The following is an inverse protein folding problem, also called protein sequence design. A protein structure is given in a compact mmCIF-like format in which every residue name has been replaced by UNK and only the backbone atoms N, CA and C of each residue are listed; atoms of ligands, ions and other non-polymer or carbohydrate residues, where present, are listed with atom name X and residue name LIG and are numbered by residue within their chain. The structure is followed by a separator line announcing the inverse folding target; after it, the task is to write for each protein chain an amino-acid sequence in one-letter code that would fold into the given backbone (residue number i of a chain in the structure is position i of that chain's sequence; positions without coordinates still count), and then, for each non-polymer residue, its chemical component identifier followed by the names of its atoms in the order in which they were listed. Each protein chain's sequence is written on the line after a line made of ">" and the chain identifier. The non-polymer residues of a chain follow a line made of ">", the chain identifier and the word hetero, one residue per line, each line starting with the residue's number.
data_IF_880718272394
#
_entry.id   IF_880718272394
#
_cell.length_a   1.000
_cell.length_b   1.000
_cell.length_c   1.000
_cell.angle_alpha   90.00
_cell.angle_beta   90.00
_cell.angle_gamma   90.00
#
_symmetry.space_group_name_H-M   'P 1'
#
loop_
_entity.id
_entity.type
_entity.pdbx_description
1 polymer ?
#
# COMPACT_ATOMS: atom_id res chain seq x y z
N UNK A 1 17.10 -1.24 9.75
CA UNK A 1 15.61 -1.22 9.00
C UNK A 1 15.25 -0.79 7.93
N UNK A 2 14.85 -1.50 7.14
CA UNK A 2 14.62 -1.01 5.57
C UNK A 2 13.58 0.51 5.16
N UNK A 3 14.15 1.25 4.26
CA UNK A 3 13.64 2.40 3.99
C UNK A 3 11.93 2.52 4.17
N UNK A 4 11.20 3.10 4.57
CA UNK A 4 10.03 2.82 4.69
C UNK A 4 9.46 3.55 4.10
N UNK A 5 8.42 3.85 2.89
CA UNK A 5 7.97 4.71 1.77
C UNK A 5 6.14 4.81 2.32
N UNK A 6 5.95 6.22 2.65
CA UNK A 6 4.52 6.82 2.94
C UNK A 6 3.79 6.44 2.08
N UNK A 7 2.22 6.52 2.52
CA UNK A 7 1.74 6.20 1.52
C UNK A 7 0.33 6.81 1.98
N UNK A 8 -0.83 7.48 1.00
CA UNK A 8 -1.87 7.70 1.28
C UNK A 8 -3.00 6.82 -0.04
N UNK A 9 -3.59 5.86 0.41
CA UNK A 9 -4.58 5.69 -0.44
C UNK A 9 -5.96 6.23 -0.56
N UNK A 10 -6.51 7.16 -1.52
CA UNK A 10 -7.64 7.80 -1.56
C UNK A 10 -8.49 6.72 -2.69
N UNK A 11 -9.90 6.35 -1.95
CA UNK A 11 -11.34 5.58 -2.49
C UNK A 11 -12.08 6.55 -2.56
N UNK A 12 -12.64 6.66 -3.77
CA UNK A 12 -14.04 7.62 -4.49
C UNK A 12 -14.65 7.18 -5.02
N UNK A 13 -16.00 6.13 -4.30
CA UNK A 13 -17.04 5.12 -5.31
C UNK A 13 -18.36 6.46 -5.52
N UNK A 14 -18.97 5.81 -6.13
CA UNK A 14 -20.27 6.34 -7.00
C UNK A 14 -21.18 6.29 -5.56
N UNK A 15 -21.50 5.19 -5.05
CA UNK A 15 -22.32 4.96 -3.82
C UNK A 15 -22.02 4.05 -2.66
N UNK A 16 -22.44 4.42 -1.44
CA UNK A 16 -21.94 4.18 -0.25
C UNK A 16 -21.91 1.73 -0.13
N UNK A 17 -22.71 2.00 -0.80
CA UNK A 17 -22.93 0.03 -1.03
C UNK A 17 -21.36 -0.19 -1.66
N UNK A 18 -20.86 0.66 -3.12
CA UNK A 18 -19.52 0.55 -3.48
C UNK A 18 -18.67 0.95 -2.35
N UNK A 19 -18.30 1.31 -2.11
CA UNK A 19 -17.37 1.81 -1.06
C UNK A 19 -17.27 0.69 -0.26
N UNK A 20 -18.64 0.21 0.54
CA UNK A 20 -18.37 -0.75 1.22
C UNK A 20 -17.87 -2.27 0.27
N UNK A 21 -18.52 -2.46 -0.67
CA UNK A 21 -17.91 -3.43 -1.50
C UNK A 21 -16.41 -3.40 -1.30
N UNK A 22 -15.75 -2.54 -1.68
CA UNK A 22 -14.09 -2.35 -1.86
C UNK A 22 -13.50 -2.12 -0.18
N UNK A 23 -14.10 -1.37 0.79
CA UNK A 23 -13.75 -1.71 2.27
C UNK A 23 -13.91 -3.13 2.22
N UNK A 24 -14.53 -3.82 2.01
CA UNK A 24 -14.92 -5.39 2.86
C UNK A 24 -13.34 -6.48 1.80
N UNK A 25 -12.89 -6.05 1.04
CA UNK A 25 -12.19 -6.59 0.23
C UNK A 25 -10.95 -5.99 0.26
N UNK A 26 -10.38 -4.97 1.22
CA UNK A 26 -9.35 -4.61 1.74
C UNK A 26 -8.84 -4.35 2.96
N UNK A 27 -9.92 -4.21 3.71
CA UNK A 27 -10.07 -3.86 5.49
C UNK A 27 -10.20 -5.18 6.17
N UNK A 28 -9.23 -5.55 6.95
CA UNK A 28 -9.69 -6.11 8.27
C UNK A 28 -10.27 -5.02 9.37
N UNK A 29 -11.09 -6.03 10.09
CA UNK A 29 -11.92 -5.12 11.10
C UNK A 29 -11.08 -6.31 12.64
N UNK A 30 -10.71 -5.62 13.74
CA UNK A 30 -9.33 -5.97 14.69
C UNK A 30 -10.77 -5.26 15.69
N UNK A 31 -11.76 -6.11 16.91
CA UNK A 31 -12.29 -5.68 17.41
C UNK A 31 -11.02 -5.70 19.40
N UNK A 32 -10.85 -4.74 19.64
CA UNK A 32 -10.33 -4.51 20.65
C UNK A 32 -11.28 -4.48 21.95
N UNK A 33 -10.81 -5.17 23.07
CA UNK A 33 -11.69 -5.11 24.61
C UNK A 33 -10.93 -4.73 25.86
N UNK A 34 -10.29 -3.27 25.87
CA UNK A 34 -9.19 -2.95 26.87
C UNK A 34 -9.82 -1.99 27.79
N UNK A 35 -9.50 -2.72 29.08
CA UNK A 35 -10.13 -1.89 30.59
C UNK A 35 -11.35 -1.23 29.94
N UNK A 36 -12.33 -1.78 29.42
CA UNK A 36 -13.77 -1.91 29.53
C UNK A 36 -13.95 -0.78 28.13
N UNK A 37 -13.39 -0.57 27.44
CA UNK A 37 -13.64 0.06 26.47
C UNK A 37 -13.67 -0.62 25.05
N UNK A 38 -14.60 -0.67 24.14
CA UNK A 38 -14.59 -1.15 23.09
C UNK A 38 -14.12 -0.47 21.99
N UNK A 39 -13.42 -0.75 21.10
CA UNK A 39 -12.97 0.22 19.72
C UNK A 39 -12.83 -1.02 18.57
N UNK A 40 -12.92 -0.72 17.25
CA UNK A 40 -12.44 -1.34 16.48
C UNK A 40 -11.30 -1.00 15.94
N UNK A 41 -10.32 -1.51 15.64
CA UNK A 41 -9.26 -0.90 14.65
C UNK A 41 -9.47 -1.44 13.07
N UNK A 42 -9.41 -0.56 11.97
CA UNK A 42 -9.39 -0.77 10.69
C UNK A 42 -8.11 -0.77 10.08
N UNK A 43 -7.43 -2.24 9.68
CA UNK A 43 -6.29 -2.85 9.08
C UNK A 43 -6.43 -2.61 7.26
N UNK A 44 -5.79 -2.07 6.89
CA UNK A 44 -5.56 -2.27 5.24
C UNK A 44 -4.85 -3.76 5.02
N UNK A 45 -5.41 -4.81 4.57
CA UNK A 45 -4.70 -5.82 4.63
C UNK A 45 -4.40 -6.31 2.64
N UNK A 46 -3.57 -6.43 2.40
CA UNK A 46 -3.41 -6.70 1.06
C UNK A 46 -3.91 -8.30 0.67
N UNK A 47 -3.93 -8.78 1.47
CA UNK A 47 -4.41 -10.41 1.59
C UNK A 47 -5.36 -10.43 1.38
N UNK A 48 -6.47 -9.53 1.75
CA UNK A 48 -7.96 -9.98 1.35
C UNK A 48 -8.58 -9.40 0.09
N UNK A 49 -7.75 -8.78 -0.76
CA UNK A 49 -7.96 -8.72 -1.58
C UNK A 49 -6.70 -9.43 -3.04
N UNK A 50 -5.88 -9.81 -2.94
CA UNK A 50 -4.83 -10.31 -3.69
C UNK A 50 -4.43 -11.70 -2.39
N UNK A 51 -4.71 -12.37 -2.20
CA UNK A 51 -3.94 -13.65 -1.17
C UNK A 51 -2.95 -14.16 -1.67
N UNK A 52 -1.99 -14.62 -0.83
CA UNK A 52 -0.86 -15.38 -1.29
C UNK A 52 -1.32 -16.99 -1.04
N UNK A 53 -1.00 -17.83 -1.72
CA UNK A 53 -0.90 -19.48 -1.98
C UNK A 53 -0.05 -19.58 -0.50
N UNK A 54 -0.87 -20.15 -0.05
CA UNK A 54 -0.53 -20.94 1.86
C UNK A 54 0.65 -21.60 1.44
N UNK A 55 0.66 -22.85 0.35
CA UNK A 55 1.68 -23.37 -0.12
C UNK A 55 3.10 -22.23 -0.37
N UNK A 56 3.24 -21.10 0.03
CA UNK A 56 4.12 -20.27 -0.35
C UNK A 56 5.12 -19.69 0.60
N UNK A 57 3.91 -19.37 1.75
CA UNK A 57 4.40 -19.32 3.20
C UNK A 57 5.81 -20.32 4.05
N UNK A 58 6.90 -20.59 3.53
CA UNK A 58 7.49 -21.42 4.16
C UNK A 58 8.94 -20.65 4.20
N UNK A 59 8.91 -20.26 5.49
CA UNK A 59 9.92 -19.25 5.88
C UNK A 59 11.56 -19.32 5.34
N UNK A 60 12.02 -18.57 4.72
CA UNK A 60 12.84 -19.24 3.34
C UNK A 60 14.28 -19.81 3.78
N UNK A 61 14.44 -19.78 5.42
CA UNK A 61 15.67 -20.37 5.69
C UNK A 61 16.03 -21.91 5.68
N UNK A 62 15.05 -22.56 5.04
CA UNK A 62 15.43 -23.73 4.29
C UNK A 62 14.42 -24.66 3.26
N UNK A 63 14.35 -23.67 2.46
CA UNK A 63 13.73 -24.48 1.41
C UNK A 63 14.35 -25.24 0.55
N UNK A 64 13.60 -26.36 0.20
CA UNK A 64 14.68 -27.71 -0.46
C UNK A 64 14.44 -27.13 -2.20
N UNK A 65 15.98 -27.27 -2.95
CA UNK A 65 15.55 -26.70 -4.16
C UNK A 65 14.33 -27.21 -5.54
N UNK A 66 14.43 -28.71 -4.86
CA UNK A 66 13.06 -29.65 -5.01
C UNK A 66 11.55 -28.60 -5.15
N UNK A 67 11.51 -28.24 -3.99
CA UNK A 67 9.84 -27.22 -3.63
C UNK A 67 10.26 -26.31 -4.14
N UNK A 68 11.26 -25.48 -4.46
CA UNK A 68 11.66 -24.17 -4.81
C UNK A 68 11.12 -24.39 -6.47
N UNK A 69 11.89 -25.34 -7.29
CA UNK A 69 11.04 -25.71 -8.92
C UNK A 69 9.68 -25.65 -8.79
N UNK A 70 9.51 -26.28 -8.02
CA UNK A 70 8.19 -26.75 -7.98
C UNK A 70 6.88 -26.18 -7.65
N UNK A 71 7.11 -24.55 -6.67
CA UNK A 71 6.78 -24.06 -6.71
C UNK A 71 6.74 -22.77 -8.07
N UNK A 72 7.90 -22.40 -8.70
CA UNK A 72 7.94 -22.08 -9.95
C UNK A 72 7.02 -22.41 -11.07
N UNK A 73 6.78 -23.49 -11.42
CA UNK A 73 6.51 -24.20 -12.08
C UNK A 73 4.53 -24.36 -11.50
N UNK A 74 4.37 -24.24 -10.49
CA UNK A 74 3.02 -23.86 -10.32
C UNK A 74 2.50 -22.67 -10.31
N UNK A 75 2.86 -21.98 -9.45
CA UNK A 75 2.93 -20.15 -9.31
C UNK A 75 3.55 -19.35 -9.76
N UNK A 76 4.43 -19.72 -10.93
CA UNK A 76 5.65 -18.62 -11.59
C UNK A 76 6.05 -18.00 -10.47
N UNK A 77 6.75 -18.26 -9.19
CA UNK A 77 7.20 -17.94 -8.49
C UNK A 77 7.93 -18.58 -7.52
N UNK A 78 9.14 -18.63 -6.56
CA UNK A 78 9.53 -19.89 -5.39
C UNK A 78 8.89 -19.75 -4.30
N UNK A 79 9.14 -18.84 -3.64
CA UNK A 79 8.78 -18.39 -2.20
C UNK A 79 7.82 -17.28 -2.18
N UNK A 80 6.88 -17.09 -0.71
CA UNK A 80 6.64 -15.55 -0.40
C UNK A 80 6.72 -14.58 -0.70
N UNK A 81 8.52 -14.26 -0.46
CA UNK A 81 9.27 -13.07 -0.81
C UNK A 81 9.24 -12.97 -2.02
N UNK A 82 9.13 -13.69 -3.14
CA UNK A 82 9.00 -13.40 -4.82
C UNK A 82 7.54 -13.41 -4.88
N UNK A 83 6.99 -13.75 -4.01
CA UNK A 83 5.33 -13.41 -4.58
C UNK A 83 4.98 -12.30 -4.40
N UNK A 84 5.46 -11.56 -2.97
CA UNK A 84 4.83 -10.76 -2.53
C UNK A 84 5.55 -9.24 -2.94
N UNK A 85 6.55 -9.35 -3.91
CA UNK A 85 7.58 -8.38 -4.64
C UNK A 85 6.89 -8.32 -6.21
N UNK A 86 6.50 -9.30 -6.66
CA UNK A 86 5.68 -9.51 -7.59
C UNK A 86 4.11 -8.76 -7.76
N UNK A 87 3.41 -9.39 -6.70
CA UNK A 87 2.06 -9.39 -6.81
C UNK A 87 1.25 -7.52 -5.75
N UNK A 88 1.88 -7.75 -4.79
CA UNK A 88 2.22 -6.76 -4.01
C UNK A 88 3.14 -5.55 -4.64
N UNK A 89 4.25 -5.86 -4.93
CA UNK A 89 5.24 -4.89 -5.66
C UNK A 89 6.39 -4.37 -4.17
N UNK A 90 6.08 -5.44 -3.26
CA UNK A 90 6.69 -4.83 -1.73
C UNK A 90 7.19 -6.00 -1.22
N UNK A 91 7.35 -5.77 -0.35
CA UNK A 91 7.99 -6.75 0.57
C UNK A 91 6.90 -7.50 1.55
N UNK A 92 6.32 -6.67 2.62
CA UNK A 92 5.22 -7.24 3.58
C UNK A 92 4.03 -5.86 2.93
N UNK A 93 2.65 -6.67 3.59
CA UNK A 93 1.93 -5.99 3.95
C UNK A 93 2.11 -5.10 4.32
N UNK A 94 0.64 -3.94 4.33
CA UNK A 94 0.85 -2.55 4.32
C UNK A 94 0.73 -2.94 6.07
N UNK A 95 1.30 -1.52 6.55
CA UNK A 95 1.68 -1.14 8.05
C UNK A 95 0.49 0.22 8.10
N UNK A 96 -0.74 -0.08 8.76
CA UNK A 96 -1.31 0.76 8.31
C UNK A 96 -1.74 2.06 9.66
N UNK A 97 -0.92 3.25 9.20
CA UNK A 97 -1.17 4.42 9.98
C UNK A 97 -1.95 4.98 10.40
N UNK A 98 -2.98 4.90 9.73
CA UNK A 98 -4.24 5.67 10.11
C UNK A 98 -5.44 5.18 9.09
N UNK A 99 -6.73 4.82 9.37
CA UNK A 99 -7.66 4.78 8.72
C UNK A 99 -8.79 4.88 10.05
N UNK A 100 -9.62 6.08 9.32
CA UNK A 100 -10.58 6.05 9.83
C UNK A 100 -11.83 5.01 10.15
N UNK A 101 -12.87 5.38 11.04
CA UNK A 101 -13.98 4.85 11.37
C UNK A 101 -15.01 4.92 9.59
N UNK A 102 -15.74 4.53 9.40
CA UNK A 102 -16.89 4.69 7.90
C UNK A 102 -18.11 4.45 8.17
N UNK A 103 -18.91 5.79 8.02
CA UNK A 103 -20.85 5.91 7.73
C UNK A 103 -21.17 5.37 6.89
N UNK A 104 -22.38 4.72 6.99
CA UNK A 104 -23.32 3.29 5.81
C UNK A 104 -23.38 4.62 5.04
N UNK A 105 -22.94 5.88 4.85
CA UNK A 105 -23.03 6.68 3.63
C UNK A 105 -22.58 7.35 3.19
N UNK A 106 -20.84 7.07 3.37
CA UNK A 106 -19.96 7.17 2.92
C UNK A 106 -19.48 7.15 1.63
N UNK A 107 -19.36 7.88 0.79
CA UNK A 107 -18.57 6.98 -0.49
C UNK A 107 -17.46 7.41 -0.56
N UNK A 108 -16.32 7.93 0.35
CA UNK A 108 -14.74 8.54 0.29
C UNK A 108 -14.40 7.81 1.26
N UNK A 109 -12.78 7.39 1.48
CA UNK A 109 -12.26 7.35 2.55
C UNK A 109 -10.55 7.11 1.97
N UNK A 110 -10.06 7.58 2.94
CA UNK A 110 -8.51 7.73 2.94
C UNK A 110 -7.63 7.43 4.20
N UNK A 111 -6.69 6.79 3.52
CA UNK A 111 -6.15 5.54 4.58
C UNK A 111 -4.48 5.74 4.19
N UNK A 112 -3.81 6.07 5.29
CA UNK A 112 -2.53 6.26 5.51
C UNK A 112 -1.89 5.19 5.96
N UNK A 113 -0.84 4.72 5.11
CA UNK A 113 -0.38 3.37 5.04
C UNK A 113 1.37 3.05 4.84
N UNK A 114 2.61 2.10 5.75
CA UNK A 114 3.71 2.43 4.99
C UNK A 114 3.80 0.84 4.45
N UNK A 115 5.19 0.93 3.36
CA UNK A 115 5.14 0.13 2.78
C UNK A 115 6.47 0.17 2.91
N UNK A 116 7.31 -1.30 2.78
CA UNK A 116 9.07 -1.33 2.71
C UNK A 116 9.40 -0.89 1.48
N UNK A 117 10.42 0.11 1.02
CA UNK A 117 10.92 0.49 -0.28
C UNK A 117 10.46 1.18 -0.90
N UNK A 118 9.06 0.91 -1.46
CA UNK A 118 8.59 1.59 -2.23
C UNK A 118 7.21 1.25 -2.22
N UNK A 119 6.14 2.20 -3.11
CA UNK A 119 4.68 2.16 -3.38
C UNK A 119 4.13 0.63 -3.35
N UNK A 120 3.21 -0.29 -2.69
CA UNK A 120 2.74 -1.24 -3.65
C UNK A 120 1.95 -1.38 -5.33
N UNK A 121 2.70 -0.66 -6.03
CA UNK A 121 2.13 -0.18 -7.48
C UNK A 121 1.22 -1.23 -8.04
N UNK A 122 2.01 -2.75 -7.55
CA UNK A 122 1.19 -4.15 -8.59
C UNK A 122 -0.10 -4.48 -7.57
N UNK A 123 -0.23 -4.90 -6.94
CA UNK A 123 -1.72 -4.43 -5.54
C UNK A 123 -2.35 -3.44 -6.02
N UNK A 124 -2.47 -2.08 -6.09
CA UNK A 124 -2.89 -0.84 -6.84
C UNK A 124 -3.45 -0.91 -7.74
N UNK A 125 -2.49 -1.72 -8.61
CA UNK A 125 -3.63 -2.11 -10.33
C UNK A 125 -4.39 -3.40 -10.19
N UNK A 126 -4.30 -4.20 -9.28
CA UNK A 126 -4.70 -5.26 -8.70
C UNK A 126 -6.21 -4.69 -8.29
N UNK A 127 -6.49 -3.36 -7.48
CA UNK A 127 -7.57 -2.99 -6.58
C UNK A 127 -7.92 -2.14 -7.97
N UNK A 128 -7.61 -1.79 -8.81
CA UNK A 128 -8.14 -0.47 -10.04
C UNK A 128 -9.14 -1.39 -10.89
N UNK A 129 -8.45 -2.74 -11.38
CA UNK A 129 -8.44 -3.94 -12.01
C UNK A 129 -9.90 -4.54 -11.65
N UNK A 130 -9.79 -4.76 -10.63
CA UNK A 130 -10.75 -5.04 -9.89
C UNK A 130 -12.39 -4.44 -9.65
N UNK A 131 -12.79 -3.28 -9.51
CA UNK A 131 -13.26 -2.10 -8.90
C UNK A 131 -13.02 -1.08 -9.54
N UNK A 132 -13.41 -1.40 -11.42
CA UNK A 132 -13.18 -0.34 -12.47
C UNK A 132 -14.30 1.03 -12.63
N UNK A 133 -15.31 0.62 -11.42
CA UNK A 133 -16.07 2.17 -11.64
C UNK A 133 -15.76 3.14 -10.42
N UNK A 134 -14.83 2.42 -9.49
CA UNK A 134 -14.48 3.42 -8.54
C UNK A 134 -13.24 3.72 -8.46
N UNK A 135 -12.96 5.44 -8.15
CA UNK A 135 -11.83 6.11 -8.26
C UNK A 135 -10.71 5.93 -7.21
N UNK A 136 -9.78 5.46 -7.66
CA UNK A 136 -8.64 5.68 -6.89
C UNK A 136 -7.39 5.80 -7.01
N UNK A 137 -6.54 6.71 -5.98
CA UNK A 137 -5.01 7.32 -6.28
C UNK A 137 -4.52 7.08 -4.47
N UNK A 138 -3.21 6.37 -5.04
CA UNK A 138 -2.43 6.33 -4.52
C UNK A 138 -1.00 7.22 -4.98
N UNK A 139 -1.08 8.09 -3.11
CA UNK A 139 -0.01 9.02 -3.24
C UNK A 139 0.75 8.41 -2.40
N UNK A 140 2.60 8.83 -2.97
CA UNK A 140 3.45 8.28 -2.06
C UNK A 140 4.51 9.01 -2.21
N UNK A 141 5.54 8.92 -0.74
CA UNK A 141 7.24 9.06 -0.90
C UNK A 141 7.89 8.48 0.34
N UNK A 142 9.09 8.09 -0.41
CA UNK A 142 10.23 7.74 0.70
C UNK A 142 10.84 8.31 0.63
N UNK A 143 11.41 9.17 2.04
CA UNK A 143 12.27 10.06 2.54
C UNK A 143 13.66 9.59 2.33
N UNK A 144 14.08 7.92 2.11
CA UNK A 144 15.21 7.64 2.27
C UNK A 144 15.82 7.82 1.15
N UNK A 145 15.32 7.16 0.01
CA UNK A 145 15.88 7.53 -1.51
C UNK A 145 15.24 8.79 -2.21
N UNK A 146 14.64 9.55 -1.54
CA UNK A 146 13.96 10.73 -1.59
C UNK A 146 12.87 10.70 -3.23
N UNK A 147 12.04 9.96 -3.31
CA UNK A 147 11.62 9.83 -4.59
C UNK A 147 10.12 9.87 -3.79
N UNK A 148 9.19 10.28 -4.77
CA UNK A 148 7.38 10.91 -4.35
C UNK A 148 6.70 10.17 -6.06
N UNK A 149 5.75 10.10 -6.24
CA UNK A 149 4.98 9.89 -6.86
C UNK A 149 3.46 9.93 -6.70
N UNK A 150 2.30 9.70 -7.47
CA UNK A 150 0.60 9.38 -7.89
C UNK A 150 0.88 8.40 -8.22
N UNK A 151 0.03 7.25 -8.43
CA UNK A 151 -0.70 6.19 -9.45
C UNK A 151 -2.19 6.56 -8.79
N UNK A 152 -2.77 5.83 -10.19
CA UNK A 152 -4.40 6.64 -10.05
C UNK A 152 -4.96 5.73 -11.05
N UNK A 153 -6.23 5.48 -10.80
CA UNK A 153 -7.09 4.82 -11.89
C UNK A 153 -7.35 6.34 -13.23
N UNK A 154 -7.05 7.24 -13.08
CA UNK A 154 -7.10 8.25 -13.55
C UNK A 154 -6.02 8.39 -14.39
N UNK A 155 -5.36 7.59 -15.25
CA UNK A 155 -3.94 7.59 -16.18
C UNK A 155 -3.07 8.92 -16.59
N UNK A 156 -4.00 10.08 -16.54
CA UNK A 156 -3.09 11.61 -16.57
C UNK A 156 -2.98 12.34 -15.36
N UNK A 157 -3.08 11.43 -13.81
CA UNK A 157 -2.76 11.61 -13.33
C UNK A 157 -1.56 11.17 -12.50
N UNK A 158 -1.17 9.86 -13.06
CA UNK A 158 -0.27 9.19 -12.66
C UNK A 158 1.59 10.11 -13.07
N UNK A 159 2.23 10.05 -11.93
CA UNK A 159 3.20 10.91 -11.96
C UNK A 159 4.64 9.69 -10.54
N UNK A 160 5.50 10.18 -11.35
CA UNK A 160 6.91 9.90 -10.59
C UNK A 160 8.10 10.59 -10.53
N UNK A 161 8.60 11.25 -9.24
CA UNK A 161 9.57 12.44 -9.25
C UNK A 161 10.50 11.65 -8.16
N UNK A 162 11.80 11.87 -8.79
CA UNK A 162 12.97 11.65 -7.60
C UNK A 162 13.87 12.78 -7.58
N UNK A 163 14.94 12.19 -6.58
CA UNK A 163 16.35 12.96 -7.05
C UNK A 163 17.15 12.81 -7.80
N UNK A 164 17.82 13.31 -8.06
CA UNK A 164 18.48 14.77 -8.30
C UNK A 164 17.08 15.90 -9.09
N UNK A 165 16.43 14.85 -9.90
CA UNK A 165 15.77 15.23 -11.41
C UNK A 165 14.31 16.34 -11.28
N UNK A 166 13.70 15.84 -9.93
CA UNK A 166 12.29 16.70 -9.34
C UNK A 166 12.31 16.93 -8.20
N UNK A 167 13.08 17.30 -7.66
CA UNK A 167 13.45 17.86 -5.82
C UNK A 167 12.39 18.59 -5.40
N UNK A 168 12.00 19.79 -6.21
CA UNK A 168 10.69 20.52 -6.08
C UNK A 168 9.47 20.10 -6.14
N UNK A 169 8.94 18.70 -6.93
CA UNK A 169 8.46 18.03 -7.15
C UNK A 169 7.81 17.04 -6.13
N UNK A 170 9.09 16.52 -5.69
CA UNK A 170 8.99 15.88 -4.57
C UNK A 170 8.90 16.32 -3.15
N UNK A 171 9.46 17.77 -3.07
CA UNK A 171 9.06 18.31 -1.68
C UNK A 171 7.45 18.68 -2.01
N UNK A 172 6.72 19.02 -2.92
CA UNK A 172 5.30 19.42 -2.81
C UNK A 172 4.49 17.83 -2.54
N UNK A 173 4.87 16.86 -2.99
CA UNK A 173 4.44 15.63 -2.37
C UNK A 173 4.40 15.03 -1.11
N UNK A 174 5.54 15.26 -0.72
CA UNK A 174 6.08 14.94 1.06
C UNK A 174 5.06 16.03 1.69
N UNK A 175 4.81 17.20 0.98
CA UNK A 175 4.25 18.14 2.02
C UNK A 175 2.31 17.89 2.51
N UNK A 176 2.25 16.67 1.84
CA UNK A 176 0.69 15.77 1.65
C UNK A 176 1.36 15.01 3.25
N UNK A 177 2.14 14.53 3.57
CA UNK A 177 2.30 13.96 4.57
C UNK A 177 3.32 14.35 5.88
N UNK A 178 2.83 15.77 5.63
CA UNK A 178 3.05 16.81 7.08
C UNK A 178 4.91 17.32 7.08
N UNK A 179 5.40 16.70 5.67
CA UNK A 179 7.06 17.64 6.20
C UNK A 179 7.12 19.06 5.47
N UNK A 180 7.70 19.57 5.79
CA UNK A 180 7.57 21.56 5.50
C UNK A 180 8.88 21.46 4.97
N UNK A 181 9.17 23.11 4.85
CA UNK A 181 10.43 23.01 3.94
C UNK A 181 11.65 23.12 4.71
N UNK A 182 11.08 23.51 6.02
CA UNK A 182 12.25 23.25 7.32
C UNK A 182 13.12 21.89 7.44
N UNK A 183 12.34 20.74 6.70
CA UNK A 183 12.94 19.34 7.21
C UNK A 183 13.92 19.15 6.02
N UNK A 184 14.06 20.13 5.39
CA UNK A 184 15.09 20.02 3.95
C UNK A 184 15.96 20.44 4.59
N UNK A 185 17.20 20.08 5.02
CA UNK A 185 18.81 20.95 5.62
C UNK A 185 19.50 20.35 4.38
N UNK A 186 19.47 21.17 3.50
CA UNK A 186 20.34 21.39 2.19
C UNK A 186 21.73 21.38 3.51
N UNK A 187 22.17 21.05 3.50
CA UNK A 187 24.01 20.79 4.16
C UNK A 187 24.69 22.64 3.20
N UNK A 188 24.28 23.20 4.12
CA UNK A 188 24.87 24.60 3.79
C UNK A 188 26.50 24.46 3.78
N UNK A 189 27.32 23.92 2.71
CA UNK A 189 28.58 23.86 2.38
C UNK A 189 29.31 25.03 2.44
#
# INVERSE_FOLDING_TARGET
>A
MPNWCENRLDIIANTADELKTVLEKVIRINNHNEEGYQYNDFILDFELLLPMPKELNIEANFLPSSQYLANIEKFGVGNWYEWHCKYWGVKWNANTQYCPDYDINDTELSIDFDTPWCAPEAWFKTLIDTFPNVTFKLTYFEPGMFFAGICSSVESENCYYQYPESTSEVKILAKEFGYEDEDWHCDNE
#
